data_IF_707646358612
#
_entry.id   IF_707646358612
#
_cell.length_a   1.000
_cell.length_b   1.000
_cell.length_c   1.000
_cell.angle_alpha   90.00
_cell.angle_beta   90.00
_cell.angle_gamma   90.00
#
_symmetry.space_group_name_H-M   'P 1'
#
loop_
_entity.id
_entity.type
_entity.pdbx_description
1 polymer ?
#
# COMPACT_ATOMS: atom_id res chain seq x y z
N UNK A 1 16.48 -11.78 8.78
CA UNK A 1 15.22 -10.93 8.30
C UNK A 1 15.95 -10.00 8.38
N UNK A 2 15.76 -9.06 7.80
CA UNK A 2 16.44 -7.46 7.72
C UNK A 2 16.23 -6.42 8.24
N UNK A 3 16.83 -5.94 8.94
CA UNK A 3 16.13 -4.91 10.27
C UNK A 3 15.18 -3.30 9.26
N UNK A 4 15.86 -3.13 8.42
CA UNK A 4 14.57 -2.58 7.37
C UNK A 4 13.72 -3.18 7.30
N UNK A 5 13.52 -4.13 6.74
CA UNK A 5 11.80 -5.01 6.15
C UNK A 5 11.01 -4.69 7.20
N UNK A 6 11.54 -5.31 8.43
CA UNK A 6 11.12 -5.40 10.07
C UNK A 6 10.30 -3.42 10.22
N UNK A 7 11.40 -2.86 10.11
CA UNK A 7 10.77 -1.33 10.36
C UNK A 7 9.89 -0.95 9.38
N UNK A 8 10.12 -1.74 8.34
CA UNK A 8 9.11 -0.93 7.05
C UNK A 8 7.14 -1.53 7.37
N UNK A 9 7.62 -3.01 8.05
CA UNK A 9 6.31 -3.69 8.16
C UNK A 9 5.58 -3.32 9.58
N UNK A 10 6.58 -2.35 10.56
CA UNK A 10 5.79 -2.27 11.35
C UNK A 10 5.34 -0.47 11.70
N UNK A 11 6.08 0.08 10.58
CA UNK A 11 5.54 1.03 9.85
C UNK A 11 4.40 1.60 8.94
N UNK A 12 3.48 0.12 8.37
CA UNK A 12 2.20 -0.56 8.01
C UNK A 12 1.63 -0.39 9.53
N UNK A 13 1.73 -1.13 10.13
CA UNK A 13 0.63 -1.47 11.37
C UNK A 13 0.42 -0.34 12.26
N UNK A 14 1.80 0.64 12.35
CA UNK A 14 1.68 1.82 13.18
C UNK A 14 0.82 2.91 12.31
N UNK A 15 0.52 2.79 11.16
CA UNK A 15 0.27 3.90 10.10
C UNK A 15 1.11 5.02 10.06
N UNK A 16 2.48 4.79 10.17
CA UNK A 16 3.42 5.10 10.06
C UNK A 16 4.22 5.45 8.84
N UNK A 17 3.97 5.68 7.76
CA UNK A 17 4.27 5.36 6.42
C UNK A 17 4.20 6.25 5.49
N UNK A 18 4.87 6.28 4.17
CA UNK A 18 4.53 7.17 3.06
C UNK A 18 3.41 7.26 2.38
N UNK A 19 2.46 6.42 2.50
CA UNK A 19 1.68 6.66 1.53
C UNK A 19 0.53 7.67 1.78
N UNK A 20 -0.06 8.25 0.52
CA UNK A 20 -1.18 9.36 0.60
C UNK A 20 -2.20 8.93 1.53
N UNK A 21 -2.78 8.15 1.90
CA UNK A 21 -3.73 7.94 2.97
C UNK A 21 -3.01 8.56 4.39
N UNK A 22 -1.97 8.63 4.76
CA UNK A 22 -1.49 8.88 6.53
C UNK A 22 -0.29 10.18 5.83
N UNK A 23 -0.05 10.70 4.65
CA UNK A 23 0.56 11.99 4.68
C UNK A 23 -0.07 12.98 4.30
N UNK A 24 -1.20 13.08 3.43
CA UNK A 24 -1.92 13.88 3.16
C UNK A 24 -3.61 13.97 4.80
N UNK A 25 -3.34 12.85 5.66
CA UNK A 25 -4.23 13.36 6.71
C UNK A 25 -3.78 14.45 7.35
N UNK A 26 -3.03 14.74 7.47
CA UNK A 26 -2.22 16.29 8.41
C UNK A 26 -2.61 17.49 7.06
N UNK A 27 -3.07 18.24 7.68
CA UNK A 27 -2.62 19.45 6.88
C UNK A 27 -1.66 19.93 7.49
N UNK A 28 -0.70 20.56 6.25
CA UNK A 28 0.97 21.46 6.65
C UNK A 28 0.68 22.84 6.37
N UNK A 29 1.80 23.68 6.71
CA UNK A 29 1.83 25.34 6.84
C UNK A 29 1.28 25.18 5.37
N UNK A 30 1.10 25.12 4.56
CA UNK A 30 0.98 25.82 2.80
C UNK A 30 0.22 24.58 2.02
N UNK A 31 -0.63 23.52 2.53
CA UNK A 31 -1.43 22.51 2.54
C UNK A 31 -2.62 21.97 3.29
N UNK A 32 -3.86 22.26 3.15
CA UNK A 32 -4.58 21.69 3.96
C UNK A 32 -4.83 20.27 4.04
N UNK A 33 -5.54 19.89 5.39
CA UNK A 33 -6.13 18.63 5.02
C UNK A 33 -6.53 18.22 4.27
N UNK A 34 -6.26 17.16 3.31
CA UNK A 34 -6.78 16.28 2.27
C UNK A 34 -7.73 15.12 3.04
N UNK A 35 -9.28 15.32 2.09
CA UNK A 35 -10.40 14.43 2.83
C UNK A 35 -10.02 13.09 2.31
N UNK A 36 -10.15 11.69 2.53
CA UNK A 36 -9.63 10.47 2.78
C UNK A 36 -10.18 10.02 0.85
N UNK A 37 -11.22 10.47 0.26
CA UNK A 37 -11.36 9.81 -0.81
C UNK A 37 -10.76 10.92 -1.80
N UNK A 38 -10.27 11.75 -1.87
CA UNK A 38 -9.34 12.89 -2.36
C UNK A 38 -8.08 12.41 -2.07
N UNK A 39 -7.13 11.55 -1.05
CA UNK A 39 -5.86 11.27 -0.95
C UNK A 39 -5.83 9.97 -1.76
N UNK A 40 -5.66 10.55 -3.60
CA UNK A 40 -5.66 9.53 -4.77
C UNK A 40 -4.00 8.95 -4.93
N UNK A 41 -3.81 8.06 -5.16
CA UNK A 41 -2.60 7.19 -5.68
C UNK A 41 -1.82 8.10 -6.42
N UNK A 42 -0.26 8.35 -6.12
CA UNK A 42 0.83 9.19 -7.27
C UNK A 42 0.97 8.77 -8.39
N UNK A 43 0.53 6.84 -8.28
CA UNK A 43 1.12 6.85 -9.84
C UNK A 43 -0.76 6.74 -10.91
N UNK A 44 -1.89 5.97 -10.07
CA UNK A 44 -3.51 5.88 -10.91
C UNK A 44 -4.07 7.15 -10.40
N UNK A 45 -4.19 7.98 -10.17
CA UNK A 45 -4.56 9.04 -9.57
C UNK A 45 -6.28 9.22 -9.47
N UNK A 46 -6.45 7.86 -9.02
CA UNK A 46 -7.81 7.41 -9.66
C UNK A 46 -8.40 6.66 -8.02
N UNK A 47 -7.98 6.04 -7.54
CA UNK A 47 -8.25 5.59 -6.13
C UNK A 47 -7.35 5.85 -5.11
N UNK A 48 -7.86 5.79 -4.22
CA UNK A 48 -7.46 6.06 -2.87
C UNK A 48 -5.80 5.89 -2.61
N UNK A 49 -4.85 5.83 -1.93
CA UNK A 49 -3.55 5.62 -2.07
C UNK A 49 -3.35 5.13 -0.51
N UNK A 50 -3.73 4.15 -0.03
CA UNK A 50 -3.58 3.35 0.89
C UNK A 50 -2.83 1.89 1.28
N UNK A 51 -3.12 1.07 1.90
CA UNK A 51 -1.84 0.07 1.72
C UNK A 51 -2.32 -1.19 1.23
N UNK A 52 -3.74 -1.35 0.82
CA UNK A 52 -3.99 -2.56 -0.25
C UNK A 52 -4.03 -1.82 -1.67
N UNK A 53 -4.37 -0.84 -1.70
CA UNK A 53 -4.31 -0.05 -3.41
C UNK A 53 -2.63 -0.41 -3.49
N UNK A 54 -2.28 0.49 -2.85
CA UNK A 54 -0.59 0.48 -2.93
C UNK A 54 0.21 -0.53 -3.32
N UNK A 55 0.05 -1.85 -2.18
CA UNK A 55 0.61 -3.17 -2.41
C UNK A 55 0.04 -4.24 -3.72
N UNK A 56 -1.20 -3.87 -3.48
CA UNK A 56 -2.43 -5.16 -4.44
C UNK A 56 -2.70 -4.82 -5.18
N UNK A 57 -3.50 -3.39 -5.55
CA UNK A 57 -4.12 -3.00 -6.73
C UNK A 57 -3.51 -2.18 -7.80
N UNK A 58 -2.36 -1.58 -7.63
CA UNK A 58 -1.94 -0.66 -8.59
C UNK A 58 -1.25 -0.95 -9.36
N UNK A 59 -2.34 -1.14 -10.89
CA UNK A 59 -2.18 -1.60 -12.04
C UNK A 59 -1.16 -0.38 -13.03
N UNK A 60 -0.72 0.33 -13.13
CA UNK A 60 -0.62 1.79 -13.31
C UNK A 60 0.82 1.68 -13.55
N UNK A 61 1.88 1.62 -12.50
CA UNK A 61 3.59 1.17 -12.63
C UNK A 61 3.84 -0.01 -12.60
N UNK A 62 4.63 -0.29 -13.92
CA UNK A 62 5.19 -1.90 -13.96
C UNK A 62 5.75 -2.33 -12.66
N UNK A 63 6.72 -1.41 -11.60
CA UNK A 63 7.51 -1.83 -10.45
C UNK A 63 6.66 -2.80 -9.48
N UNK A 64 5.55 -1.70 -8.95
CA UNK A 64 4.60 -2.27 -8.05
C UNK A 64 3.68 -3.48 -8.31
N UNK A 65 3.83 -3.61 -9.77
CA UNK A 65 2.87 -4.87 -10.81
C UNK A 65 3.59 -5.95 -10.42
N UNK A 66 4.55 -5.75 -11.26
CA UNK A 66 6.03 -6.78 -11.12
C UNK A 66 6.47 -7.29 -9.67
N UNK A 67 6.15 -6.44 -8.36
CA UNK A 67 6.87 -7.20 -7.24
C UNK A 67 5.46 -7.23 -7.15
N UNK A 68 4.18 -7.39 -6.89
CA UNK A 68 2.98 -7.55 -6.56
C UNK A 68 2.93 -9.11 -7.19
N UNK A 69 3.16 -9.81 -8.53
CA UNK A 69 3.48 -11.15 -8.95
C UNK A 69 4.01 -11.65 -8.71
N UNK A 70 5.18 -11.12 -8.33
CA UNK A 70 6.59 -11.90 -7.73
C UNK A 70 6.21 -12.30 -6.27
N UNK A 71 5.87 -11.48 -5.61
CA UNK A 71 5.08 -12.06 -3.95
C UNK A 71 4.26 -12.74 -3.73
N UNK A 72 2.95 -12.81 -4.43
CA UNK A 72 1.75 -13.62 -4.50
C UNK A 72 2.54 -14.88 -4.93
N UNK A 73 3.20 -15.25 -6.35
CA UNK A 73 3.62 -16.39 -6.40
C UNK A 73 4.90 -17.43 -5.46
N UNK A 74 5.54 -16.23 -4.91
CA UNK A 74 6.26 -16.85 -3.76
C UNK A 74 5.40 -17.07 -2.72
N UNK A 75 4.26 -16.59 -2.50
CA UNK A 75 3.09 -16.81 -1.08
C UNK A 75 2.71 -18.15 -1.44
N UNK A 76 2.00 -18.39 -2.42
CA UNK A 76 1.48 -19.81 -2.83
C UNK A 76 2.59 -20.93 -2.48
N UNK A 77 4.20 -20.72 -3.01
CA UNK A 77 4.95 -21.64 -2.75
C UNK A 77 5.07 -21.91 -1.21
N UNK A 78 4.81 -20.80 -0.46
CA UNK A 78 5.17 -20.51 1.09
C UNK A 78 4.16 -21.47 1.74
N UNK A 79 2.74 -21.04 1.60
CA UNK A 79 1.66 -21.33 1.92
C UNK A 79 0.71 -21.86 1.16
N UNK A 80 0.29 -23.21 0.81
CA UNK A 80 -0.45 -23.96 -0.02
C UNK A 80 -1.87 -23.44 0.21
N UNK A 81 -2.29 -23.23 1.86
CA UNK A 81 -3.52 -22.83 2.63
C UNK A 81 -3.56 -21.38 1.44
N UNK A 82 -2.96 -20.40 1.69
CA UNK A 82 -3.11 -19.54 0.75
C UNK A 82 -3.80 -19.45 -0.40
N UNK A 83 -4.10 -20.71 -1.26
CA UNK A 83 -3.98 -20.56 -2.55
C UNK A 83 -5.38 -20.76 -2.75
N UNK A 84 -6.68 -21.53 -1.85
CA UNK A 84 -7.56 -21.31 -1.98
C UNK A 84 -8.36 -20.57 -1.71
N UNK A 85 -7.59 -19.61 -0.25
CA UNK A 85 -8.13 -18.98 0.00
C UNK A 85 -8.00 -17.60 -0.07
N UNK A 86 -7.33 -17.45 -1.53
CA UNK A 86 -6.74 -15.92 -1.83
C UNK A 86 -8.02 -15.39 -2.94
N UNK A 87 -8.31 -16.47 -3.54
CA UNK A 87 -9.08 -16.43 -4.56
C UNK A 87 -10.85 -16.28 -4.10
N UNK A 88 -11.06 -16.91 -3.17
CA UNK A 88 -12.16 -16.30 -2.21
C UNK A 88 -12.27 -14.76 -1.78
N UNK A 89 -11.13 -14.63 -1.11
CA UNK A 89 -11.33 -13.37 -0.26
C UNK A 89 -11.72 -11.70 -1.34
N UNK A 90 -12.62 -11.17 -0.90
CA UNK A 90 -12.84 -9.63 -0.98
C UNK A 90 -11.30 -8.99 -1.32
N UNK A 91 -11.18 -8.26 -2.08
CA UNK A 91 -9.87 -7.49 -2.39
C UNK A 91 -9.25 -6.53 -1.17
N UNK A 92 -10.13 -6.26 -0.18
CA UNK A 92 -9.79 -5.12 0.95
C UNK A 92 -9.42 -6.13 2.37
N UNK A 93 -9.70 -7.49 2.30
CA UNK A 93 -9.60 -8.62 3.13
C UNK A 93 -7.72 -9.00 3.11
N UNK A 94 -7.80 -9.36 1.80
CA UNK A 94 -6.42 -9.53 1.12
C UNK A 94 -4.95 -9.27 1.73
N UNK A 95 -5.04 -8.05 2.49
CA UNK A 95 -3.95 -7.60 3.07
C UNK A 95 -4.01 -8.62 4.49
N UNK A 96 -4.88 -7.93 5.02
CA UNK A 96 -5.40 -8.34 6.34
C UNK A 96 -4.96 -9.71 6.73
N UNK A 97 -5.66 -10.60 5.56
CA UNK A 97 -4.88 -11.99 5.53
C UNK A 97 -3.57 -12.09 5.61
N UNK A 98 -2.73 -11.50 4.64
CA UNK A 98 -1.60 -11.54 4.15
C UNK A 98 -0.36 -10.92 6.07
N UNK A 99 -0.82 -10.32 6.50
CA UNK A 99 -0.64 -9.53 7.75
C UNK A 99 -0.55 -10.92 9.04
N UNK A 100 -1.78 -11.58 8.58
CA UNK A 100 -1.92 -13.38 9.58
C UNK A 100 -1.01 -14.31 9.65
N UNK A 101 -0.10 -14.34 8.22
CA UNK A 101 0.06 -15.38 8.05
C UNK A 101 1.56 -15.48 8.86
N UNK A 102 1.94 -16.03 9.80
CA UNK A 102 3.52 -15.58 10.39
C UNK A 102 4.41 -16.68 9.25
N UNK A 103 4.25 -17.56 8.65
CA UNK A 103 5.09 -17.58 7.68
C UNK A 103 5.61 -17.17 6.72
N UNK A 104 4.91 -16.34 6.03
CA UNK A 104 4.79 -14.97 5.22
C UNK A 104 5.84 -14.49 5.66
N UNK A 105 5.69 -13.99 6.80
CA UNK A 105 6.21 -12.28 7.72
C UNK A 105 7.67 -12.11 7.10
N UNK A 106 8.93 -12.50 7.11
CA UNK A 106 10.25 -12.06 6.52
C UNK A 106 9.74 -12.03 4.79
N UNK A 107 9.12 -12.80 4.34
CA UNK A 107 8.95 -12.45 2.78
C UNK A 107 7.92 -11.21 3.19
N UNK A 108 7.16 -10.90 3.32
CA UNK A 108 5.95 -9.68 3.14
C UNK A 108 6.36 -8.46 4.01
N UNK A 109 7.47 -8.78 4.64
CA UNK A 109 8.29 -7.85 5.30
C UNK A 109 9.50 -6.99 4.32
N UNK A 110 9.65 -7.82 3.59
CA UNK A 110 10.98 -7.50 2.25
C UNK A 110 9.67 -6.71 1.06
N UNK A 111 8.87 -7.63 1.15
CA UNK A 111 7.97 -7.16 -0.01
C UNK A 111 6.92 -5.73 0.16
N UNK A 112 6.66 -5.59 1.51
CA UNK A 112 6.03 -4.34 2.06
C UNK A 112 6.99 -2.67 1.77
N UNK A 113 8.63 -3.41 2.45
CA UNK A 113 9.31 -2.66 1.99
C UNK A 113 10.01 -2.55 1.12
N UNK A 114 9.89 -2.98 -0.45
CA UNK A 114 10.59 -2.45 -1.35
C UNK A 114 9.27 -2.08 -1.99
N UNK A 115 8.25 -2.22 -2.00
CA UNK A 115 7.10 -1.37 -2.59
C UNK A 115 6.96 -0.17 -1.85
N UNK A 116 7.25 0.11 -0.52
CA UNK A 116 6.83 1.48 -0.17
C UNK A 116 8.46 2.36 -0.40
N UNK A 117 9.59 1.86 -0.79
CA UNK A 117 10.55 2.29 -1.81
C UNK A 117 10.52 2.75 -3.10
N UNK A 118 9.44 1.95 -3.96
CA UNK A 118 9.09 2.44 -5.45
C UNK A 118 8.19 3.71 -5.06
N UNK A 119 7.54 3.45 -3.49
CA UNK A 119 6.69 4.50 -3.86
C UNK A 119 7.35 6.21 -3.38
N UNK A 120 8.24 5.47 -2.37
CA UNK A 120 8.68 6.71 -1.73
C UNK A 120 9.70 7.56 -3.04
N UNK A 121 9.87 6.38 -4.31
CA UNK A 121 11.10 6.81 -5.11
C UNK A 121 9.74 8.14 -6.14
N UNK A 122 8.75 8.23 -6.44
CA UNK A 122 7.61 9.59 -6.48
C UNK A 122 6.79 10.21 -5.68
N UNK A 123 6.99 11.57 -6.33
CA UNK A 123 6.48 12.42 -5.50
C UNK A 123 4.87 11.89 -5.14
N UNK A 124 4.36 12.19 -3.87
CA UNK A 124 3.22 12.42 -3.33
C UNK A 124 1.89 13.32 -4.65
N UNK A 125 1.08 12.58 -5.01
CA UNK A 125 0.19 13.34 -5.82
C UNK A 125 -0.92 13.92 -4.89
N UNK A 126 -0.78 15.51 -5.36
CA UNK A 126 -2.05 16.47 -4.15
C UNK A 126 -2.97 16.91 -5.29
N UNK A 127 -4.27 15.94 -4.97
CA UNK A 127 -5.32 16.84 -5.79
C UNK A 127 -5.64 18.39 -5.40
N UNK A 128 -5.97 19.29 -6.58
CA UNK A 128 -5.80 20.49 -6.20
C UNK A 128 -6.96 20.70 -5.30
N UNK A 129 -7.16 21.88 -4.42
CA UNK A 129 -7.81 21.94 -3.67
C UNK A 129 -9.37 22.54 -4.19
N UNK A 130 -9.22 23.05 -5.59
CA UNK A 130 -10.08 23.93 -5.84
C UNK A 130 -11.47 22.25 -6.32
N UNK A 131 -11.06 21.15 -6.29
CA UNK A 131 -11.59 19.81 -6.65
C UNK A 131 -12.69 19.54 -5.76
N UNK A 132 -12.09 19.55 -4.38
CA UNK A 132 -12.91 19.24 -3.37
C UNK A 132 -13.19 19.79 -2.41
N UNK A 133 -12.83 21.23 -2.58
CA UNK A 133 -12.91 22.18 -1.37
C UNK A 133 -14.84 22.32 -2.06
N UNK A 134 -14.97 22.64 -2.85
CA UNK A 134 -16.63 22.31 -3.26
C UNK A 134 -17.78 21.50 -3.21
N UNK A 135 -16.63 20.09 -3.20
CA UNK A 135 -17.52 19.28 -2.87
C UNK A 135 -17.67 18.72 -1.02
N UNK A 136 -17.43 19.50 -0.56
CA UNK A 136 -17.78 19.45 0.96
C UNK A 136 -19.02 20.53 1.74
#
# INVERSE_FOLDING_TARGET
MVPAHRKALTRLFVSSHILAIEVLRWGERYRPKTPREWRLCRFCKIAVEDEAHALLRCTIASGPVELCHLFIADAHTLSQSLGAAWDLLEFDDRLACLLQLPRLEPRLAQYVHQGLEIFRATAIYVAPESLWRSAS
#
